data_IF_666406999475
#
_entry.id   IF_666406999475
#
_cell.length_a   1.000
_cell.length_b   1.000
_cell.length_c   1.000
_cell.angle_alpha   90.00
_cell.angle_beta   90.00
_cell.angle_gamma   90.00
#
_symmetry.space_group_name_H-M   'P 1'
#
loop_
_entity.id
_entity.type
_entity.pdbx_description
1 polymer ?
#
# COMPACT_ATOMS: atom_id res chain seq x y z
N UNK A 1 2.37 28.59 7.26
CA UNK A 1 2.69 27.99 8.77
C UNK A 1 2.00 26.27 8.08
N UNK A 2 0.69 26.35 7.91
CA UNK A 2 -0.70 25.09 7.77
C UNK A 2 0.52 24.03 6.66
N UNK A 3 1.08 24.60 5.75
CA UNK A 3 1.46 24.50 4.46
C UNK A 3 2.63 23.61 4.85
N UNK A 4 3.73 24.15 5.43
CA UNK A 4 5.33 24.10 5.85
C UNK A 4 4.70 22.38 7.12
N UNK A 5 3.26 22.42 7.72
CA UNK A 5 3.44 21.83 8.70
C UNK A 5 2.93 20.33 8.02
N UNK A 6 2.50 20.64 6.86
CA UNK A 6 1.97 19.44 6.38
C UNK A 6 2.93 18.69 5.31
N UNK A 7 3.87 19.90 4.86
CA UNK A 7 4.81 19.29 3.90
C UNK A 7 5.88 18.06 5.03
N UNK A 8 6.14 18.88 6.46
CA UNK A 8 6.75 17.77 7.47
C UNK A 8 6.21 16.78 7.74
N UNK A 9 4.74 16.57 7.87
CA UNK A 9 4.17 15.60 7.65
C UNK A 9 4.31 14.56 6.74
N UNK A 10 4.07 14.73 5.43
CA UNK A 10 4.36 14.22 4.53
C UNK A 10 6.15 13.23 4.27
N UNK A 11 6.84 14.38 4.80
CA UNK A 11 8.46 13.77 4.57
C UNK A 11 8.35 13.01 5.91
N UNK A 12 7.61 12.93 7.36
CA UNK A 12 7.66 12.18 8.01
C UNK A 12 7.52 10.48 7.69
N UNK A 13 5.92 10.25 6.79
CA UNK A 13 5.27 9.76 6.15
C UNK A 13 5.77 8.66 5.05
N UNK A 14 6.41 9.62 4.68
CA UNK A 14 7.66 8.81 3.34
C UNK A 14 8.67 8.18 4.27
N UNK A 15 9.65 9.19 5.67
CA UNK A 15 10.50 8.73 5.83
C UNK A 15 10.21 7.51 6.51
N UNK A 16 8.70 6.90 7.24
CA UNK A 16 8.45 5.96 8.08
C UNK A 16 8.03 4.65 7.35
N UNK A 17 7.33 5.08 5.83
CA UNK A 17 7.15 4.08 5.15
C UNK A 17 8.07 3.79 4.34
N UNK A 18 9.64 4.27 3.74
CA UNK A 18 11.03 4.01 3.17
C UNK A 18 11.65 2.96 4.35
N UNK A 19 11.51 3.50 5.62
CA UNK A 19 12.08 2.59 6.53
C UNK A 19 11.64 1.21 6.56
N UNK A 20 10.17 1.36 6.60
CA UNK A 20 9.34 -0.07 6.24
C UNK A 20 10.09 -1.19 5.67
N UNK A 21 9.66 -0.41 4.43
CA UNK A 21 10.31 -1.20 3.34
C UNK A 21 11.55 -1.69 3.30
N UNK A 22 12.68 -0.50 3.41
CA UNK A 22 14.00 -0.82 4.00
C UNK A 22 13.98 -2.39 4.94
N UNK A 23 13.11 -2.19 6.25
CA UNK A 23 13.80 -3.12 6.65
C UNK A 23 12.72 -4.86 6.65
N UNK A 24 12.30 -4.51 5.99
CA UNK A 24 11.23 -5.90 5.50
C UNK A 24 11.73 -6.04 4.08
N UNK A 25 12.75 -6.65 3.33
CA UNK A 25 13.11 -6.72 2.22
C UNK A 25 13.03 -8.54 1.90
N UNK A 26 12.23 -9.17 2.61
CA UNK A 26 11.53 -10.79 2.20
C UNK A 26 10.56 -10.62 1.50
N UNK A 27 11.14 -11.39 0.01
CA UNK A 27 10.10 -11.70 -1.24
C UNK A 27 8.89 -12.42 -0.56
N UNK A 28 7.89 -11.65 -1.27
CA UNK A 28 6.59 -12.13 -1.27
C UNK A 28 6.21 -12.22 -2.42
N UNK A 29 5.51 -13.40 -3.14
CA UNK A 29 4.88 -14.10 -4.25
C UNK A 29 3.40 -13.89 -3.98
N UNK A 30 3.00 -13.10 -5.38
CA UNK A 30 1.87 -12.88 -5.49
C UNK A 30 0.98 -14.08 -6.35
N UNK A 31 0.00 -14.99 -6.12
CA UNK A 31 -0.40 -16.27 -6.87
C UNK A 31 -1.47 -15.59 -7.58
N UNK A 32 -1.73 -15.47 -8.80
CA UNK A 32 -3.08 -15.11 -9.34
C UNK A 32 -4.04 -16.32 -9.85
N UNK A 33 -3.00 -17.54 -10.03
CA UNK A 33 -4.31 -18.28 -10.55
C UNK A 33 -4.30 -20.05 -9.48
N UNK A 34 -5.21 -20.47 -9.36
CA UNK A 34 -4.86 -21.83 -8.25
C UNK A 34 -4.30 -22.68 -9.30
N UNK A 35 -3.26 -23.72 -8.91
CA UNK A 35 -2.78 -24.63 -9.58
C UNK A 35 -3.35 -25.61 -10.55
N UNK A 36 -3.40 -25.50 -11.68
CA UNK A 36 -4.07 -26.11 -12.76
C UNK A 36 -2.80 -26.83 -13.50
N UNK A 37 -2.92 -28.14 -13.77
CA UNK A 37 -1.69 -28.98 -14.14
C UNK A 37 -0.56 -28.44 -14.12
N UNK A 38 -0.07 -27.74 -13.16
CA UNK A 38 1.16 -27.24 -12.57
C UNK A 38 1.44 -26.16 -12.75
N UNK A 39 1.04 -25.27 -13.66
CA UNK A 39 1.02 -24.31 -14.29
C UNK A 39 0.61 -23.02 -13.07
N UNK A 40 1.15 -22.48 -12.61
CA UNK A 40 1.16 -20.93 -12.07
C UNK A 40 1.86 -19.89 -12.49
N UNK A 41 0.73 -18.88 -12.62
CA UNK A 41 0.29 -17.26 -13.05
C UNK A 41 1.54 -16.93 -11.40
N UNK A 42 2.77 -16.23 -11.64
CA UNK A 42 3.16 -14.99 -10.60
C UNK A 42 3.13 -14.20 -10.81
N UNK A 43 3.10 -12.93 -10.09
CA UNK A 43 3.19 -11.89 -10.29
C UNK A 43 4.83 -11.67 -10.07
N UNK A 44 5.71 -10.88 -10.45
CA UNK A 44 7.09 -11.06 -10.23
C UNK A 44 7.24 -10.42 -8.45
N UNK A 45 8.60 -11.07 -7.72
CA UNK A 45 8.31 -10.60 -6.61
C UNK A 45 8.37 -9.25 -5.75
N UNK A 46 7.80 -8.92 -5.01
CA UNK A 46 8.15 -7.84 -4.12
C UNK A 46 8.26 -7.97 -2.71
N UNK A 47 8.88 -6.74 -1.88
CA UNK A 47 9.73 -6.71 -1.19
C UNK A 47 7.86 -6.93 -0.13
N UNK A 48 8.13 -7.71 0.95
CA UNK A 48 7.12 -7.68 1.77
C UNK A 48 6.45 -6.08 2.53
N UNK A 49 7.84 -5.26 2.81
CA UNK A 49 6.85 -3.76 3.14
C UNK A 49 6.85 -3.37 2.39
N UNK A 50 6.96 -3.54 1.30
CA UNK A 50 6.13 -2.20 0.01
C UNK A 50 4.46 -3.17 0.02
N UNK A 51 4.52 -4.09 -0.33
CA UNK A 51 3.21 -4.87 -0.13
C UNK A 51 2.27 -4.46 1.35
N UNK A 52 2.71 -3.75 2.37
CA UNK A 52 2.14 -3.60 3.73
C UNK A 52 2.12 -2.10 3.47
N UNK A 53 3.43 -1.35 2.70
CA UNK A 53 2.66 0.19 2.59
C UNK A 53 2.12 0.43 1.48
N UNK A 54 1.32 -0.46 0.41
CA UNK A 54 0.90 -0.30 -0.73
C UNK A 54 -0.73 -0.58 0.13
N UNK A 55 -0.55 -1.53 0.79
CA UNK A 55 -1.91 -1.76 1.48
C UNK A 55 -2.43 -1.04 2.14
N UNK A 56 -1.80 -0.35 3.08
CA UNK A 56 -2.64 0.62 4.05
C UNK A 56 -2.64 1.84 2.92
N UNK A 57 -2.00 2.45 2.37
CA UNK A 57 -2.78 3.25 1.23
C UNK A 57 -3.69 3.04 0.61
N UNK A 58 -3.71 2.05 0.25
CA UNK A 58 -4.94 1.65 -0.28
C UNK A 58 -6.35 1.81 0.43
N UNK A 59 -5.87 1.16 1.70
CA UNK A 59 -7.03 1.38 2.52
C UNK A 59 -7.80 2.69 2.90
N UNK A 60 -6.89 3.58 3.38
CA UNK A 60 -7.21 4.79 3.72
C UNK A 60 -7.51 5.70 2.27
N UNK A 61 -7.36 5.38 0.54
CA UNK A 61 -7.75 5.78 -0.10
C UNK A 61 -9.44 5.29 -0.11
N UNK A 62 -9.68 3.71 -0.25
CA UNK A 62 -10.95 3.30 -0.09
C UNK A 62 -11.61 3.63 0.72
N UNK A 63 -11.10 4.09 2.24
CA UNK A 63 -11.97 4.37 3.15
C UNK A 63 -12.47 6.18 2.87
N UNK A 64 -11.45 7.20 2.18
CA UNK A 64 -11.65 8.29 1.89
C UNK A 64 -12.40 8.24 0.89
N UNK A 65 -12.45 7.52 -0.31
CA UNK A 65 -13.56 7.44 -1.46
C UNK A 65 -14.90 6.98 -0.58
N UNK A 66 -14.83 6.64 0.02
CA UNK A 66 -16.20 5.90 0.85
C UNK A 66 -17.07 6.83 1.44
N UNK A 67 -16.37 7.57 2.12
CA UNK A 67 -16.63 8.87 3.07
C UNK A 67 -16.57 10.12 1.81
N UNK A 68 -16.16 10.31 0.82
CA UNK A 68 -17.21 11.34 0.27
C UNK A 68 -18.23 10.88 -0.69
N UNK A 69 -18.66 9.30 -1.41
CA UNK A 69 -19.39 8.82 -1.45
C UNK A 69 -20.50 9.08 -0.51
N UNK A 70 -20.37 8.51 0.80
CA UNK A 70 -21.48 8.09 1.51
C UNK A 70 -21.96 10.04 2.04
N UNK A 71 -21.07 11.28 1.33
CA UNK A 71 -21.77 12.39 0.97
C UNK A 71 -22.74 12.61 0.50
N UNK A 72 -22.92 11.87 -0.92
CA UNK A 72 -23.60 12.44 -2.10
C UNK A 72 -25.10 11.68 -1.83
N UNK A 73 -24.98 10.72 -0.65
CA UNK A 73 -26.42 9.72 -0.49
C UNK A 73 -27.17 10.12 0.77
N UNK A 74 -26.40 11.49 1.12
CA UNK A 74 -27.15 12.43 2.50
C UNK A 74 -28.00 13.00 1.90
#
# INVERSE_FOLDING_TARGET
MKMVLVFILLIIIAGISGTIVFLNQEKVMLVLTPTFRDVYYIVPPIPLGLLVVLSFFVGLFIGYVGGVISKFFK
#
